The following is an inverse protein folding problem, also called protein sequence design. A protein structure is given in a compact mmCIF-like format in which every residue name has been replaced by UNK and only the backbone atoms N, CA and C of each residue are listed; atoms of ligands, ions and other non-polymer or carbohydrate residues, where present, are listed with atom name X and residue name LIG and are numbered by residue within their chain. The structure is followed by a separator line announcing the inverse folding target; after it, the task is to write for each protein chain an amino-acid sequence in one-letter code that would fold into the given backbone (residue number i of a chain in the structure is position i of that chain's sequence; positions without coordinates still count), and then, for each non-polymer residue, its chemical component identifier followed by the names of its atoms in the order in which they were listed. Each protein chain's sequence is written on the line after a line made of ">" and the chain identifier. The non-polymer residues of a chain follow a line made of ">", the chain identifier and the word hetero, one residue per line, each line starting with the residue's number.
data_IF_237277363713
#
_entry.id   IF_237277363713
#
_cell.length_a   1.000
_cell.length_b   1.000
_cell.length_c   1.000
_cell.angle_alpha   90.00
_cell.angle_beta   90.00
_cell.angle_gamma   90.00
#
_symmetry.space_group_name_H-M   'P 1'
#
loop_
_entity.id
_entity.type
_entity.pdbx_description
1 polymer ?
#
# COMPACT_ATOMS: atom_id res chain seq x y z
N UNK A 1 -52.99 -23.39 -26.57
CA UNK A 1 -51.70 -23.04 -26.19
C UNK A 1 -51.06 -23.35 -24.65
N UNK A 2 -50.40 -24.79 -24.60
CA UNK A 2 -50.15 -25.18 -23.26
C UNK A 2 -49.19 -24.64 -22.75
N UNK A 3 -49.01 -24.12 -21.44
CA UNK A 3 -48.68 -23.59 -20.65
C UNK A 3 -47.44 -24.25 -19.98
N UNK A 4 -46.88 -25.67 -20.54
CA UNK A 4 -46.18 -26.51 -20.14
C UNK A 4 -44.79 -26.71 -20.48
N UNK A 5 -43.92 -25.53 -20.58
CA UNK A 5 -42.33 -25.53 -21.02
C UNK A 5 -41.38 -25.07 -19.56
N UNK A 6 -41.88 -24.10 -18.70
CA UNK A 6 -40.80 -24.25 -17.65
C UNK A 6 -41.02 -25.41 -16.60
N UNK A 7 -42.14 -26.38 -16.60
CA UNK A 7 -42.22 -27.74 -15.33
C UNK A 7 -40.87 -28.47 -15.39
N UNK A 8 -40.40 -28.21 -16.82
CA UNK A 8 -39.08 -29.56 -17.05
C UNK A 8 -37.74 -28.89 -16.86
N UNK A 9 -37.36 -27.41 -16.65
CA UNK A 9 -36.32 -26.62 -16.70
C UNK A 9 -36.46 -26.77 -15.16
N UNK A 10 -37.20 -26.67 -13.90
CA UNK A 10 -37.58 -25.86 -12.71
C UNK A 10 -35.75 -25.92 -12.04
N UNK A 11 -35.46 -27.37 -11.87
CA UNK A 11 -34.30 -27.33 -11.28
C UNK A 11 -32.92 -26.66 -11.88
N UNK A 12 -32.54 -26.37 -12.60
CA UNK A 12 -31.52 -25.47 -13.32
C UNK A 12 -32.22 -23.99 -13.40
N UNK A 13 -33.34 -23.67 -13.65
CA UNK A 13 -33.83 -21.92 -13.02
C UNK A 13 -34.12 -22.21 -11.68
N UNK A 14 -33.94 -22.83 -10.87
CA UNK A 14 -34.21 -22.77 -9.02
C UNK A 14 -32.38 -22.73 -8.79
N UNK A 15 -31.65 -23.57 -9.31
CA UNK A 15 -29.79 -23.36 -9.29
C UNK A 15 -29.89 -21.67 -9.90
N UNK A 16 -30.28 -21.12 -10.93
CA UNK A 16 -29.98 -20.16 -11.22
C UNK A 16 -30.01 -18.89 -10.02
N UNK A 17 -31.75 -18.95 -9.75
CA UNK A 17 -32.12 -18.13 -8.94
C UNK A 17 -31.27 -18.11 -7.53
N UNK A 18 -30.93 -19.31 -6.71
CA UNK A 18 -30.46 -19.58 -5.95
C UNK A 18 -28.84 -18.88 -6.11
N UNK A 19 -28.22 -19.10 -7.10
CA UNK A 19 -27.09 -18.39 -7.48
C UNK A 19 -26.83 -16.88 -7.70
N UNK A 20 -27.92 -16.61 -8.12
CA UNK A 20 -28.34 -15.15 -8.41
C UNK A 20 -28.21 -14.51 -6.82
N UNK A 21 -29.11 -15.16 -6.41
CA UNK A 21 -29.20 -14.60 -5.33
C UNK A 21 -28.36 -13.98 -4.38
N UNK A 22 -27.58 -15.12 -4.09
CA UNK A 22 -26.30 -15.39 -3.41
C UNK A 22 -24.77 -14.19 -3.70
N UNK A 23 -24.77 -14.19 -5.04
CA UNK A 23 -23.86 -13.12 -6.00
C UNK A 23 -24.28 -11.96 -5.66
N UNK A 24 -25.64 -11.78 -5.97
CA UNK A 24 -26.37 -10.66 -5.43
C UNK A 24 -26.41 -10.35 -3.82
N UNK A 25 -26.38 -10.69 -2.94
CA UNK A 25 -26.02 -10.72 -1.34
C UNK A 25 -24.57 -10.58 -1.52
N UNK A 26 -23.66 -11.14 -1.38
CA UNK A 26 -22.28 -10.75 -1.64
C UNK A 26 -21.98 -9.69 -2.41
N UNK A 27 -22.35 -8.93 -3.51
CA UNK A 27 -22.00 -8.42 -4.18
C UNK A 27 -22.77 -7.11 -3.24
N UNK A 28 -24.06 -6.88 -2.48
CA UNK A 28 -24.41 -5.88 -1.97
C UNK A 28 -23.72 -5.67 -0.77
N UNK A 29 -23.16 -6.87 -0.18
CA UNK A 29 -22.76 -6.79 1.43
C UNK A 29 -21.18 -6.05 0.62
N UNK A 30 -20.71 -6.54 -0.44
CA UNK A 30 -19.39 -5.61 -0.48
C UNK A 30 -19.35 -4.01 -1.40
N UNK A 31 -20.86 -3.99 -1.69
CA UNK A 31 -20.86 -2.17 -1.99
C UNK A 31 -21.38 -1.50 -1.00
N UNK A 32 -22.21 -2.26 -0.46
CA UNK A 32 -23.07 -1.27 1.00
C UNK A 32 -22.16 -1.55 2.16
N UNK A 33 -21.37 -2.36 2.33
CA UNK A 33 -20.18 -2.30 3.46
C UNK A 33 -18.97 -1.54 2.95
N UNK A 34 -18.71 -0.34 3.44
CA UNK A 34 -17.58 0.03 3.33
C UNK A 34 -16.47 -0.54 3.94
N UNK A 35 -15.22 -0.91 3.61
CA UNK A 35 -14.70 -1.34 4.29
C UNK A 35 -14.21 -2.03 4.97
N UNK A 36 -14.58 -3.19 3.81
CA UNK A 36 -14.45 -4.90 4.51
C UNK A 36 -13.36 -5.32 5.00
N UNK A 37 -12.16 -4.66 4.66
CA UNK A 37 -10.73 -5.44 4.88
C UNK A 37 -10.39 -6.56 4.50
N UNK A 38 -10.20 -7.98 5.52
CA UNK A 38 -10.24 -9.36 5.32
C UNK A 38 -11.73 -9.98 5.16
N UNK A 39 -12.62 -9.18 5.10
CA UNK A 39 -13.68 -9.58 4.73
C UNK A 39 -14.17 -9.74 3.14
N UNK A 40 -13.36 -8.84 2.44
CA UNK A 40 -12.81 -9.00 1.27
C UNK A 40 -12.44 -10.59 0.92
N UNK A 41 -11.61 -10.76 1.30
CA UNK A 41 -11.29 -12.28 1.50
C UNK A 41 -12.29 -13.37 1.92
N UNK A 42 -12.92 -13.15 2.92
CA UNK A 42 -14.39 -14.21 3.04
C UNK A 42 -15.22 -13.79 2.26
N UNK A 43 -15.74 -13.15 1.82
CA UNK A 43 -16.60 -12.57 1.19
C UNK A 43 -15.82 -13.58 -0.88
N UNK A 44 -14.69 -13.36 -0.77
CA UNK A 44 -14.19 -14.27 -2.14
C UNK A 44 -14.03 -15.31 -2.06
N UNK A 45 -13.69 -15.64 -0.99
CA UNK A 45 -13.70 -17.49 -0.59
C UNK A 45 -15.17 -18.03 -0.34
N UNK A 46 -16.03 -17.17 -0.01
CA UNK A 46 -17.54 -17.60 0.18
C UNK A 46 -17.87 -18.00 -1.41
N UNK A 47 -17.71 -16.63 -2.56
CA UNK A 47 -18.06 -16.55 -3.83
C UNK A 47 -17.50 -18.37 -4.30
N UNK A 48 -16.21 -18.67 -4.13
CA UNK A 48 -15.08 -19.01 -4.83
C UNK A 48 -16.02 -20.82 -4.11
N UNK A 49 -16.22 -21.36 -2.74
CA UNK A 49 -16.69 -22.31 -2.21
C UNK A 49 -17.84 -22.32 -2.50
N UNK A 50 -18.91 -21.66 -2.56
CA UNK A 50 -20.60 -21.77 -2.85
C UNK A 50 -20.60 -21.53 -4.05
N UNK A 51 -20.15 -20.27 -5.13
CA UNK A 51 -20.81 -19.91 -6.35
C UNK A 51 -20.36 -20.85 -7.45
N UNK A 52 -19.05 -21.20 -7.29
CA UNK A 52 -18.34 -22.03 -8.42
C UNK A 52 -19.06 -23.31 -8.36
N UNK A 53 -19.62 -24.31 -7.37
CA UNK A 53 -19.75 -25.42 -7.14
C UNK A 53 -21.26 -25.27 -7.73
N UNK A 54 -22.16 -23.94 -7.12
CA UNK A 54 -23.26 -23.91 -7.92
C UNK A 54 -23.52 -23.52 -9.32
N UNK A 55 -22.18 -22.46 -9.42
CA UNK A 55 -22.44 -22.44 -11.36
C UNK A 55 -22.13 -23.61 -11.99
N UNK A 56 -21.21 -24.54 -11.42
CA UNK A 56 -20.72 -25.75 -12.39
C UNK A 56 -22.16 -27.01 -12.25
N UNK A 57 -23.21 -26.73 -11.13
CA UNK A 57 -24.15 -27.28 -10.74
C UNK A 57 -25.15 -26.40 -12.15
N UNK A 58 -25.57 -25.95 -12.49
CA UNK A 58 -26.49 -24.92 -13.42
C UNK A 58 -25.81 -25.14 -15.02
N UNK A 59 -24.65 -25.58 -15.12
CA UNK A 59 -23.73 -25.53 -16.20
C UNK A 59 -24.23 -27.27 -16.56
N UNK A 60 -24.15 -28.12 -15.51
CA UNK A 60 -24.47 -29.14 -15.92
C UNK A 60 -25.35 -29.69 -16.16
N UNK A 61 -26.20 -29.08 -15.35
CA UNK A 61 -28.35 -28.93 -15.61
C UNK A 61 -28.15 -28.71 -16.79
N UNK A 62 -28.15 -27.35 -17.16
CA UNK A 62 -27.86 -26.64 -18.67
C UNK A 62 -27.34 -27.51 -19.65
N UNK A 63 -26.38 -28.12 -19.99
CA UNK A 63 -25.87 -29.63 -20.34
C UNK A 63 -26.58 -30.82 -20.45
N UNK A 64 -27.42 -30.85 -19.91
CA UNK A 64 -28.35 -32.38 -19.67
C UNK A 64 -29.38 -31.80 -20.50
N UNK A 65 -29.89 -30.59 -20.15
CA UNK A 65 -31.34 -30.21 -20.62
C UNK A 65 -30.55 -29.93 -22.75
N UNK A 66 -29.82 -29.50 -23.18
CA UNK A 66 -29.20 -29.57 -24.43
C UNK A 66 -29.33 -30.77 -24.65
N UNK A 67 -28.58 -32.18 -24.21
CA UNK A 67 -28.64 -33.65 -24.64
C UNK A 67 -30.12 -33.92 -24.81
N UNK A 68 -30.65 -33.68 -23.37
CA UNK A 68 -32.20 -34.36 -23.44
C UNK A 68 -33.00 -34.09 -24.61
N UNK A 69 -32.94 -31.99 -24.90
CA UNK A 69 -33.77 -31.90 -26.08
C UNK A 69 -33.04 -31.47 -27.48
N UNK A 70 -32.29 -32.40 -27.84
CA UNK A 70 -30.93 -32.49 -29.15
C UNK A 70 -30.83 -30.74 -29.25
N UNK A 71 -30.62 -29.77 -28.38
CA UNK A 71 -30.21 -28.38 -28.71
C UNK A 71 -31.69 -27.58 -28.95
N UNK A 72 -32.67 -27.90 -29.02
CA UNK A 72 -33.98 -27.51 -29.15
C UNK A 72 -34.29 -27.01 -28.13
N UNK A 73 -33.73 -26.18 -27.10
CA UNK A 73 -33.81 -25.89 -25.86
C UNK A 73 -34.61 -24.59 -25.63
N UNK A 74 -35.88 -23.78 -25.89
CA UNK A 74 -36.38 -22.42 -25.65
C UNK A 74 -35.63 -21.46 -25.40
N UNK A 75 -35.14 -20.43 -26.12
CA UNK A 75 -34.76 -19.04 -25.63
C UNK A 75 -34.66 -18.53 -24.72
N UNK A 76 -36.22 -18.04 -24.24
CA UNK A 76 -36.42 -17.69 -22.78
C UNK A 76 -35.83 -19.09 -21.55
N UNK A 77 -35.89 -19.92 -22.04
CA UNK A 77 -35.13 -21.15 -20.97
C UNK A 77 -33.74 -20.66 -20.59
N UNK A 78 -32.79 -20.29 -21.68
CA UNK A 78 -31.38 -19.86 -21.60
C UNK A 78 -31.65 -18.49 -20.76
N UNK A 79 -32.77 -17.48 -21.28
CA UNK A 79 -32.54 -16.69 -20.62
C UNK A 79 -33.11 -16.53 -18.74
N UNK A 80 -33.82 -17.31 -18.30
CA UNK A 80 -34.29 -17.09 -17.01
C UNK A 80 -33.25 -17.68 -16.63
N UNK A 81 -32.26 -18.73 -17.27
CA UNK A 81 -31.41 -19.73 -16.40
C UNK A 81 -29.78 -19.21 -16.21
N UNK A 82 -29.83 -17.91 -17.30
CA UNK A 82 -28.27 -17.08 -17.11
C UNK A 82 -28.31 -15.11 -16.96
N UNK A 83 -29.73 -14.97 -17.51
CA UNK A 83 -29.86 -13.68 -17.28
C UNK A 83 -29.81 -13.09 -15.96
N UNK A 84 -30.53 -13.34 -14.99
CA UNK A 84 -30.50 -13.41 -12.91
C UNK A 84 -28.84 -13.71 -12.71
N UNK A 85 -27.94 -14.04 -12.66
CA UNK A 85 -26.62 -14.96 -12.65
C UNK A 85 -25.91 -13.62 -13.08
N UNK A 86 -26.27 -13.44 -14.19
CA UNK A 86 -25.07 -12.59 -14.95
C UNK A 86 -25.69 -10.80 -15.02
N UNK A 87 -26.69 -10.61 -14.33
CA UNK A 87 -27.34 -9.24 -13.98
C UNK A 87 -26.62 -8.85 -12.76
N UNK A 88 -26.53 -9.84 -11.33
CA UNK A 88 -25.64 -10.29 -10.35
C UNK A 88 -24.61 -10.07 -10.31
N UNK A 89 -23.95 -10.48 -11.38
CA UNK A 89 -22.20 -10.48 -11.47
C UNK A 89 -21.91 -8.91 -11.34
N UNK A 90 -22.96 -8.54 -12.23
CA UNK A 90 -22.72 -6.71 -13.06
C UNK A 90 -23.27 -5.74 -11.82
N UNK A 91 -23.04 -5.95 -10.33
CA UNK A 91 -23.49 -4.78 -9.65
C UNK A 91 -22.38 -4.25 -9.13
N UNK A 92 -21.04 -4.86 -9.20
CA UNK A 92 -19.85 -4.54 -8.47
C UNK A 92 -19.11 -3.89 -9.65
N UNK A 93 -18.87 -4.51 -11.35
CA UNK A 93 -18.73 -3.12 -12.06
C UNK A 93 -19.09 -2.00 -12.32
N UNK A 94 -20.88 -2.20 -12.45
CA UNK A 94 -21.27 -0.93 -12.30
C UNK A 94 -21.22 0.19 -11.03
N UNK A 95 -21.19 -0.44 -10.29
CA UNK A 95 -20.74 0.36 -8.99
C UNK A 95 -19.70 1.00 -9.17
N UNK A 96 -18.74 0.68 -9.33
CA UNK A 96 -17.07 1.04 -9.38
C UNK A 96 -17.18 1.91 -10.61
N UNK A 97 -17.92 1.61 -11.87
CA UNK A 97 -18.36 2.62 -13.17
C UNK A 97 -18.73 4.25 -12.32
N UNK A 98 -20.02 3.93 -11.55
CA UNK A 98 -20.53 4.93 -11.33
C UNK A 98 -19.18 5.58 -10.19
N UNK A 99 -18.58 5.03 -9.26
CA UNK A 99 -18.07 5.79 -7.94
C UNK A 99 -16.74 6.27 -8.80
N UNK A 100 -16.12 5.89 -10.19
CA UNK A 100 -15.25 6.75 -11.10
C UNK A 100 -15.59 7.73 -11.61
N UNK A 101 -17.07 7.66 -11.72
CA UNK A 101 -17.33 8.70 -12.91
C UNK A 101 -17.65 9.88 -11.51
N UNK A 102 -18.40 9.70 -10.76
CA UNK A 102 -18.24 10.70 -9.19
C UNK A 102 -17.63 11.00 -8.80
N UNK A 103 -15.97 10.39 -8.34
CA UNK A 103 -14.78 10.78 -8.23
C UNK A 103 -14.20 11.48 -9.43
N UNK A 104 -14.21 11.98 -10.32
CA UNK A 104 -13.98 12.45 -11.39
C UNK A 104 -14.60 13.61 -11.55
N UNK A 105 -15.85 13.60 -11.65
CA UNK A 105 -16.50 15.04 -11.36
C UNK A 105 -16.96 16.23 -10.45
N UNK A 106 -16.43 15.30 -9.22
CA UNK A 106 -16.19 15.88 -7.64
C UNK A 106 -14.77 16.97 -7.52
N UNK A 107 -13.41 15.98 -8.43
CA UNK A 107 -12.73 16.87 -8.29
C UNK A 107 -11.87 16.85 -7.00
N UNK A 108 -11.07 16.19 -7.03
CA UNK A 108 -9.90 15.87 -6.03
C UNK A 108 -10.02 16.10 -4.24
N UNK A 109 -11.20 16.62 -3.77
CA UNK A 109 -11.63 16.14 -2.47
C UNK A 109 -12.02 15.10 -1.67
N UNK A 110 -12.36 14.19 -2.83
CA UNK A 110 -13.10 12.69 -2.23
C UNK A 110 -11.96 11.75 -1.99
N UNK A 111 -10.57 12.15 -2.38
CA UNK A 111 -9.87 11.32 -2.18
C UNK A 111 -9.58 10.55 -1.41
N UNK A 112 -9.25 9.22 -0.77
CA UNK A 112 -9.11 9.06 0.46
C UNK A 112 -7.90 9.36 0.76
N UNK A 113 -7.16 9.41 2.35
CA UNK A 113 -6.08 9.82 2.80
C UNK A 113 -5.46 9.02 3.34
N UNK A 114 -4.16 8.39 2.94
CA UNK A 114 -3.27 7.25 3.61
C UNK A 114 -3.05 7.63 4.66
N UNK A 115 -2.85 7.42 6.21
CA UNK A 115 -2.22 7.51 7.31
C UNK A 115 -1.83 6.45 8.11
N UNK A 116 -0.14 6.35 8.36
CA UNK A 116 0.14 5.52 8.83
C UNK A 116 0.69 6.05 10.12
N UNK A 117 0.42 5.19 11.47
CA UNK A 117 0.53 5.62 13.26
C UNK A 117 1.44 4.53 13.55
N UNK A 118 3.06 5.29 14.02
CA UNK A 118 3.65 4.54 15.12
C UNK A 118 3.73 4.54 16.28
N UNK A 119 3.64 4.08 17.44
CA UNK A 119 2.98 4.18 18.63
C UNK A 119 4.59 4.53 19.44
N UNK A 120 4.82 5.62 19.31
CA UNK A 120 6.24 5.72 20.36
C UNK A 120 6.10 6.14 21.97
N UNK A 121 4.98 6.12 22.41
CA UNK A 121 4.40 6.59 23.47
C UNK A 121 4.95 6.24 24.85
N UNK A 122 5.05 4.89 24.56
CA UNK A 122 5.34 4.02 25.16
C UNK A 122 3.62 3.05 26.17
N UNK A 123 2.57 4.24 25.98
CA UNK A 123 1.11 3.53 26.40
C UNK A 123 0.40 3.06 25.03
N UNK A 124 -0.87 2.11 25.88
CA UNK A 124 -1.56 1.80 24.55
C UNK A 124 -2.37 2.75 24.19
N UNK A 125 -2.64 3.06 22.86
CA UNK A 125 -3.55 4.37 22.13
C UNK A 125 -4.38 4.48 21.22
N UNK A 126 -5.53 4.65 21.71
CA UNK A 126 -7.21 4.38 21.15
C UNK A 126 -7.02 5.65 19.56
N UNK A 127 -6.66 4.83 18.67
CA UNK A 127 -6.97 5.63 17.31
C UNK A 127 -8.21 6.54 17.31
N UNK A 128 -8.32 7.38 16.72
CA UNK A 128 -9.51 8.14 16.16
C UNK A 128 -9.40 7.84 14.57
N UNK A 129 -10.80 7.23 14.44
CA UNK A 129 -10.85 6.64 13.06
C UNK A 129 -12.14 7.61 12.35
N UNK A 130 -12.74 8.57 13.12
CA UNK A 130 -13.62 9.72 12.79
C UNK A 130 -13.62 10.17 12.24
N UNK A 131 -14.18 11.14 11.23
CA UNK A 131 -15.45 10.20 10.63
C UNK A 131 -15.63 9.23 9.85
N UNK A 132 -14.63 9.02 9.10
CA UNK A 132 -14.43 7.34 9.02
C UNK A 132 -13.20 7.36 7.99
N UNK A 133 -12.43 6.19 8.30
CA UNK A 133 -11.94 5.09 8.16
C UNK A 133 -11.50 3.74 8.06
N UNK A 134 -11.00 3.01 6.87
CA UNK A 134 -10.36 1.81 6.50
C UNK A 134 -9.55 0.90 7.12
N UNK A 135 -9.06 0.14 7.82
CA UNK A 135 -8.11 -0.22 8.49
C UNK A 135 -7.40 -1.57 8.32
N UNK A 136 -6.41 -1.44 7.69
CA UNK A 136 -5.89 -2.54 6.96
C UNK A 136 -5.04 -3.51 7.60
N UNK A 137 -5.10 -3.21 9.40
CA UNK A 137 -3.94 -3.85 10.05
C UNK A 137 -4.37 -3.91 11.51
N UNK A 138 -5.72 -5.02 11.63
CA UNK A 138 -6.20 -5.42 12.77
C UNK A 138 -6.27 -3.99 13.85
N UNK A 139 -6.24 -3.18 13.35
CA UNK A 139 -6.95 -1.44 14.44
C UNK A 139 -8.40 -1.64 14.00
N UNK A 140 -8.90 -1.09 14.90
CA UNK A 140 -10.27 -0.58 15.05
C UNK A 140 -10.90 0.04 16.34
N UNK A 141 -12.28 0.48 16.22
CA UNK A 141 -12.16 1.16 17.44
C UNK A 141 -12.52 0.58 18.56
N UNK A 142 -12.21 -0.44 18.55
CA UNK A 142 -12.17 -1.50 19.45
C UNK A 142 -10.80 -2.05 19.93
N UNK A 143 -9.98 -1.65 19.33
CA UNK A 143 -8.56 -2.16 19.72
C UNK A 143 -7.40 -1.33 19.66
N UNK A 144 -7.08 -1.33 20.82
CA UNK A 144 -5.11 -0.08 21.11
C UNK A 144 -4.72 -0.74 20.00
N UNK A 145 -3.88 0.74 19.44
CA UNK A 145 -2.29 0.47 19.35
C UNK A 145 -1.63 0.52 20.55
N UNK A 146 -0.88 -0.79 20.46
CA UNK A 146 0.39 -1.13 21.51
C UNK A 146 1.16 -0.23 21.74
N UNK A 147 1.64 0.17 23.12
CA UNK A 147 3.03 1.08 22.97
C UNK A 147 4.16 0.48 23.25
N UNK A 148 4.41 -1.02 24.10
CA UNK A 148 5.06 -2.17 24.32
C UNK A 148 5.54 -2.88 23.05
N UNK A 149 5.56 -2.30 21.95
CA UNK A 149 5.82 -3.33 20.55
C UNK A 149 5.55 -2.10 19.39
N UNK A 150 6.55 -1.24 19.57
CA UNK A 150 6.46 0.18 18.21
C UNK A 150 6.50 -0.35 17.09
N UNK A 151 7.16 -1.76 16.65
CA UNK A 151 7.56 -1.93 15.43
C UNK A 151 5.93 -2.57 14.65
N UNK A 152 4.78 -2.57 15.13
CA UNK A 152 3.43 -2.78 14.88
C UNK A 152 3.36 -1.39 14.29
N UNK A 153 3.25 -0.79 13.45
CA UNK A 153 2.28 0.36 12.44
C UNK A 153 0.94 -0.07 12.19
N UNK A 154 0.38 0.64 12.41
CA UNK A 154 -1.30 0.90 12.18
C UNK A 154 -1.56 1.76 10.77
N UNK A 155 -1.80 1.10 9.55
CA UNK A 155 -2.34 2.03 8.53
C UNK A 155 -3.50 1.76 8.47
N UNK A 156 -4.10 2.68 7.59
CA UNK A 156 -5.90 3.18 7.18
C UNK A 156 -5.85 3.99 6.19
N UNK A 157 -6.80 4.40 5.51
CA UNK A 157 -7.37 5.27 4.80
C UNK A 157 -8.67 5.90 5.42
N UNK A 158 -8.63 7.37 5.30
CA UNK A 158 -9.42 8.18 6.30
C UNK A 158 -10.41 8.86 4.41
N UNK A 159 -11.54 8.64 4.93
CA UNK A 159 -12.58 9.19 3.54
C UNK A 159 -13.17 10.47 4.12
N UNK A 160 -13.35 11.41 3.51
CA UNK A 160 -14.36 12.17 3.77
C UNK A 160 -15.77 11.93 3.20
N UNK A 161 -17.02 12.05 4.22
CA UNK A 161 -18.32 12.09 4.08
C UNK A 161 -19.11 13.33 3.81
N UNK A 162 -20.53 12.32 3.75
CA UNK A 162 -21.60 13.76 3.56
C UNK A 162 -21.54 14.85 4.54
N UNK A 163 -21.45 14.23 6.12
CA UNK A 163 -21.63 14.80 7.40
C UNK A 163 -20.31 15.57 7.33
N UNK A 164 -19.28 14.75 7.16
CA UNK A 164 -17.94 15.34 7.41
C UNK A 164 -17.45 16.97 6.61
N UNK A 165 -18.18 16.61 5.18
CA UNK A 165 -17.97 17.82 4.58
C UNK A 165 -18.95 18.90 4.97
N UNK A 166 -20.12 18.44 5.45
CA UNK A 166 -21.57 19.69 5.86
C UNK A 166 -21.00 20.27 7.35
N UNK A 167 -20.35 19.98 8.06
CA UNK A 167 -19.52 19.94 9.35
C UNK A 167 -18.17 20.77 8.89
N UNK A 168 -17.48 20.89 7.83
CA UNK A 168 -15.94 21.04 7.69
C UNK A 168 -15.37 20.06 8.63
N UNK A 169 -15.51 19.12 9.19
CA UNK A 169 -15.19 18.09 10.04
C UNK A 169 -13.55 17.35 9.34
N UNK A 170 -13.79 16.88 8.40
CA UNK A 170 -12.79 16.47 7.49
C UNK A 170 -11.53 16.75 7.97
N UNK A 171 -9.90 16.13 8.57
CA UNK A 171 -8.78 16.89 8.94
C UNK A 171 -8.30 17.23 7.56
N UNK A 172 -8.39 16.97 6.77
CA UNK A 172 -7.45 17.51 5.29
C UNK A 172 -8.36 18.40 4.41
N UNK A 173 -7.83 18.87 3.53
CA UNK A 173 -8.21 19.90 2.56
C UNK A 173 -7.51 19.57 1.10
N UNK A 174 -7.33 18.92 0.32
CA UNK A 174 -6.70 19.21 -1.21
C UNK A 174 -5.55 17.98 -0.85
N UNK A 175 -5.65 17.24 0.04
CA UNK A 175 -4.14 16.15 0.60
C UNK A 175 -3.41 16.79 1.08
N UNK A 176 -4.19 17.81 1.74
CA UNK A 176 -3.05 18.30 3.20
C UNK A 176 -3.95 18.76 4.32
N UNK A 177 -3.48 18.45 5.38
CA UNK A 177 -3.11 18.62 6.86
C UNK A 177 -3.88 19.72 7.16
N UNK A 178 -5.07 20.49 7.23
CA UNK A 178 -5.83 21.60 7.48
C UNK A 178 -4.68 22.31 8.56
N UNK A 179 -4.58 23.71 8.41
CA UNK A 179 -3.87 24.98 9.10
C UNK A 179 -4.54 24.64 10.74
N UNK A 180 -5.33 24.62 10.98
CA UNK A 180 -6.68 24.54 11.99
C UNK A 180 -6.41 22.87 13.25
N UNK A 181 -5.91 21.97 12.40
CA UNK A 181 -5.88 20.87 13.17
C UNK A 181 -4.10 20.60 14.00
N UNK A 182 -3.98 21.25 14.99
CA UNK A 182 -3.12 21.51 16.09
C UNK A 182 -2.88 20.47 17.13
N UNK A 183 -3.75 19.92 17.14
CA UNK A 183 -4.05 18.82 18.27
C UNK A 183 -4.32 17.72 17.33
N UNK A 184 -4.04 15.98 18.03
CA UNK A 184 -4.28 15.35 17.81
C UNK A 184 -5.44 14.08 18.86
N UNK A 185 -6.46 14.14 18.85
CA UNK A 185 -7.14 13.56 19.55
C UNK A 185 -7.25 11.82 19.62
N UNK A 186 -7.49 11.57 20.60
CA UNK A 186 -7.48 9.61 20.78
C UNK A 186 -8.87 8.98 21.03
N UNK A 187 -9.47 8.25 20.95
CA UNK A 187 -10.34 7.69 21.43
C UNK A 187 -10.61 7.06 22.45
N UNK A 188 -11.77 6.49 23.29
CA UNK A 188 -11.66 5.40 24.34
C UNK A 188 -11.96 4.31 23.68
N UNK A 189 -11.94 3.41 25.25
CA UNK A 189 -12.18 2.14 24.90
C UNK A 189 -13.74 1.63 24.17
N UNK A 190 -14.34 2.44 24.50
CA UNK A 190 -15.92 2.41 24.09
C UNK A 190 -15.86 2.81 22.61
N UNK A 191 -14.93 3.68 22.02
CA UNK A 191 -15.53 4.08 20.49
C UNK A 191 -15.55 5.63 20.86
N UNK A 192 -16.00 5.89 22.02
CA UNK A 192 -16.53 7.34 22.65
C UNK A 192 -15.24 8.31 22.21
N UNK A 193 -15.43 9.52 21.68
CA UNK A 193 -14.02 10.41 21.88
C UNK A 193 -13.72 10.57 23.34
N UNK A 194 -12.27 10.64 23.64
CA UNK A 194 -11.89 11.08 24.95
C UNK A 194 -11.63 12.69 24.31
N UNK A 195 -11.53 13.33 25.76
CA UNK A 195 -10.82 14.75 25.40
C UNK A 195 -9.54 14.93 25.84
N UNK A 196 -8.80 13.72 25.81
CA UNK A 196 -7.18 13.75 25.73
C UNK A 196 -6.51 14.35 24.26
N UNK A 197 -6.90 15.66 24.30
CA UNK A 197 -6.04 16.46 23.02
C UNK A 197 -4.27 16.57 23.32
N UNK A 198 -3.47 15.88 22.60
CA UNK A 198 -2.23 16.21 22.33
C UNK A 198 -2.00 17.00 21.65
N UNK A 199 -0.76 18.09 21.59
CA UNK A 199 -0.04 18.94 20.58
C UNK A 199 0.47 18.28 18.92
N UNK A 200 -0.03 18.51 18.15
CA UNK A 200 0.19 18.02 16.59
C UNK A 200 1.24 19.21 16.24
N UNK A 201 2.47 18.19 15.78
CA UNK A 201 3.55 19.02 15.20
C UNK A 201 3.68 18.25 13.88
N UNK A 202 3.47 19.66 13.38
CA UNK A 202 3.73 19.60 11.43
C UNK A 202 4.97 19.62 11.09
N UNK A 203 5.76 18.58 10.18
CA UNK A 203 6.87 18.58 9.36
C UNK A 203 6.39 19.12 8.13
N UNK A 204 7.03 19.43 7.76
CA UNK A 204 7.26 19.96 6.11
C UNK A 204 6.74 18.95 5.09
N UNK A 205 5.63 18.90 4.33
CA UNK A 205 5.85 18.09 3.06
C UNK A 205 6.43 18.36 2.09
N UNK A 206 6.55 17.10 1.13
CA UNK A 206 7.97 17.02 0.10
C UNK A 206 7.10 17.95 -1.15
N UNK A 207 8.26 18.31 -1.54
CA UNK A 207 8.07 19.10 -2.92
C UNK A 207 7.56 18.49 -3.49
N UNK A 208 6.22 18.26 -4.27
CA UNK A 208 5.49 18.14 -5.32
C UNK A 208 5.53 18.30 -6.47
N UNK A 209 6.16 19.94 -6.91
CA UNK A 209 5.94 20.80 -7.83
C UNK A 209 6.77 19.44 -8.86
N UNK A 210 7.73 18.94 -8.90
CA UNK A 210 8.62 18.30 -10.08
C UNK A 210 7.08 17.69 -10.15
N UNK A 211 6.02 16.66 -9.77
CA UNK A 211 4.91 15.89 -10.11
C UNK A 211 4.04 16.81 -10.95
N UNK A 212 3.86 18.16 -10.69
CA UNK A 212 2.93 19.01 -10.96
C UNK A 212 2.29 19.30 -12.57
N UNK A 213 3.70 18.78 -12.99
CA UNK A 213 3.35 19.14 -14.47
C UNK A 213 3.07 17.63 -15.03
N UNK A 214 2.79 16.64 -14.61
CA UNK A 214 2.10 15.49 -14.83
C UNK A 214 1.29 14.93 -13.63
N UNK A 215 0.54 15.34 -12.87
CA UNK A 215 -0.10 15.23 -11.32
C UNK A 215 -0.93 14.51 -11.56
N UNK A 216 -1.75 15.13 -12.59
CA UNK A 216 -3.28 14.72 -12.92
C UNK A 216 -3.14 13.76 -13.65
N UNK A 217 -2.08 12.91 -14.11
CA UNK A 217 -2.34 11.19 -14.62
C UNK A 217 -2.15 10.56 -14.06
N UNK A 218 -2.85 9.30 -13.92
CA UNK A 218 -2.33 7.79 -13.36
C UNK A 218 -0.95 8.18 -13.27
N UNK A 219 -0.64 7.30 -12.39
CA UNK A 219 1.03 7.13 -12.05
C UNK A 219 1.46 8.24 -11.27
N UNK A 220 1.34 9.16 -10.55
CA UNK A 220 1.95 9.56 -9.45
C UNK A 220 2.32 9.43 -8.16
N UNK A 221 3.15 9.31 -7.17
CA UNK A 221 2.92 8.95 -5.76
C UNK A 221 2.08 9.28 -4.81
N UNK A 222 1.07 8.62 -4.31
CA UNK A 222 0.03 9.03 -3.62
C UNK A 222 1.41 10.01 -2.16
N UNK A 223 0.38 10.70 -1.37
CA UNK A 223 1.37 11.73 -0.32
C UNK A 223 0.61 10.28 1.02
N UNK A 224 1.32 10.04 1.89
CA UNK A 224 0.73 9.25 3.16
C UNK A 224 1.13 10.43 4.36
N UNK A 225 0.70 10.13 5.52
CA UNK A 225 0.99 11.40 6.51
C UNK A 225 1.19 10.02 7.66
N UNK A 226 2.53 10.11 7.67
CA UNK A 226 3.00 8.95 9.16
C UNK A 226 2.78 10.10 10.06
N UNK A 227 2.41 9.46 11.42
CA UNK A 227 2.01 9.55 12.63
C UNK A 227 2.88 9.50 13.73
N UNK A 228 3.91 9.76 14.08
CA UNK A 228 4.22 9.37 15.41
C UNK A 228 3.98 9.73 17.00
N UNK A 229 3.66 8.81 17.15
CA UNK A 229 2.69 9.06 18.44
C UNK A 229 3.65 9.15 19.82
N UNK A 230 4.46 10.08 20.17
CA UNK A 230 5.45 10.41 21.59
C UNK A 230 4.49 10.73 22.88
N UNK A 231 4.80 11.22 24.34
CA UNK A 231 4.08 10.61 25.64
C UNK A 231 3.66 11.91 25.56
N UNK A 232 3.78 13.04 25.13
CA UNK A 232 3.53 14.50 25.50
C UNK A 232 2.89 14.85 24.15
N UNK A 233 3.13 14.21 22.55
CA UNK A 233 2.76 14.92 21.75
C UNK A 233 2.65 14.04 20.33
N UNK A 234 2.00 14.50 19.45
CA UNK A 234 2.29 13.85 17.93
C UNK A 234 2.83 14.94 16.95
N UNK A 235 3.55 13.80 16.41
CA UNK A 235 4.29 14.39 15.22
C UNK A 235 3.52 14.00 14.03
N UNK A 236 2.85 14.79 12.54
CA UNK A 236 2.81 14.33 11.62
C UNK A 236 3.60 14.83 10.58
N UNK A 237 4.19 13.65 9.41
CA UNK A 237 5.41 14.04 8.76
C UNK A 237 4.82 13.26 7.55
N UNK A 238 4.02 14.58 6.52
CA UNK A 238 3.85 13.86 4.89
C UNK A 238 5.15 12.99 4.63
N UNK A 239 4.37 12.17 3.82
CA UNK A 239 6.01 11.70 3.07
C UNK A 239 5.59 11.26 1.68
N UNK A 240 6.22 10.95 0.87
CA UNK A 240 6.06 9.63 -0.62
C UNK A 240 5.51 8.70 -0.19
N UNK A 241 4.17 8.25 -0.38
CA UNK A 241 4.15 6.72 -0.18
C UNK A 241 5.18 5.70 -1.21
N UNK A 242 5.68 5.08 -0.53
CA UNK A 242 6.17 3.49 -1.45
C UNK A 242 4.90 3.46 -2.57
N UNK A 243 6.30 3.11 -3.79
CA UNK A 243 5.62 2.95 -4.98
C UNK A 243 5.01 1.77 -5.46
N UNK A 244 3.71 1.43 -5.56
CA UNK A 244 3.08 0.52 -6.37
C UNK A 244 3.63 -0.03 -7.71
N UNK A 245 3.76 -1.21 -8.17
CA UNK A 245 4.34 -1.68 -9.41
C UNK A 245 4.18 -1.09 -10.57
N UNK A 246 2.65 -0.61 -10.36
CA UNK A 246 2.02 0.20 -11.79
C UNK A 246 2.53 2.05 -11.49
N UNK A 247 3.12 2.49 -10.39
CA UNK A 247 3.55 3.42 -10.10
C UNK A 247 4.70 3.99 -10.95
N UNK A 248 5.56 2.68 -10.21
CA UNK A 248 6.54 2.23 -10.63
C UNK A 248 6.66 2.48 -11.77
N UNK A 249 6.14 1.43 -12.60
CA UNK A 249 6.30 1.29 -14.39
C UNK A 249 6.00 2.68 -14.88
N UNK A 250 4.93 3.54 -14.73
CA UNK A 250 4.73 4.69 -15.45
C UNK A 250 5.48 5.79 -15.13
N UNK A 251 6.45 5.40 -13.76
CA UNK A 251 7.56 6.65 -13.73
C UNK A 251 8.41 6.26 -15.13
N UNK A 252 9.27 5.01 -14.80
CA UNK A 252 10.08 4.58 -15.62
C UNK A 252 9.52 4.69 -17.45
N UNK A 253 8.45 4.50 -17.55
CA UNK A 253 8.36 4.35 -18.97
C UNK A 253 8.07 6.55 -19.47
N UNK A 254 7.73 7.17 -18.41
CA UNK A 254 7.93 8.44 -18.15
C UNK A 254 8.87 9.63 -18.14
N UNK A 255 10.01 8.50 -18.06
CA UNK A 255 11.65 8.12 -18.06
C UNK A 255 11.69 9.74 -16.44
N UNK A 256 10.69 9.48 -15.22
CA UNK A 256 10.57 10.20 -14.77
C UNK A 256 12.00 10.51 -13.87
N UNK A 257 12.76 11.81 -13.63
CA UNK A 257 13.83 12.20 -12.86
C UNK A 257 14.12 12.48 -11.61
N UNK A 258 15.21 12.17 -11.12
CA UNK A 258 15.08 13.07 -9.46
C UNK A 258 14.45 12.38 -8.25
N UNK A 259 13.73 11.35 -8.72
CA UNK A 259 13.14 10.26 -7.87
C UNK A 259 13.93 9.18 -7.44
N UNK A 260 14.01 9.25 -5.91
CA UNK A 260 15.29 8.29 -5.30
C UNK A 260 14.45 7.46 -4.66
N UNK A 261 14.93 5.91 -4.90
CA UNK A 261 13.90 4.68 -4.21
C UNK A 261 15.07 4.60 -2.87
N UNK A 262 14.49 4.30 -1.78
CA UNK A 262 16.18 3.98 -0.76
C UNK A 262 15.55 2.96 0.28
N UNK A 263 16.43 1.47 -0.15
CA UNK A 263 16.59 0.77 0.54
C UNK A 263 17.33 0.35 1.81
N UNK A 264 16.97 -0.05 2.79
CA UNK A 264 17.39 -0.02 4.02
C UNK A 264 18.26 -1.43 4.31
N UNK A 265 19.33 -1.56 4.93
CA UNK A 265 19.77 -2.42 5.50
C UNK A 265 20.40 -2.30 6.90
N UNK A 266 19.27 -3.31 7.94
CA UNK A 266 19.61 -2.89 9.51
C UNK A 266 20.46 -3.51 10.10
N UNK A 267 22.03 -3.74 10.26
CA UNK A 267 23.08 -4.13 10.57
C UNK A 267 23.05 -3.47 12.51
N UNK A 268 21.96 -2.52 13.13
CA UNK A 268 22.22 -2.09 14.20
C UNK A 268 21.33 -3.29 15.36
N UNK A 269 21.69 -2.65 16.51
CA UNK A 269 21.15 -3.00 17.89
C UNK A 269 19.85 -3.52 17.71
N UNK A 270 18.85 -2.35 16.81
CA UNK A 270 17.06 -2.45 17.14
C UNK A 270 16.57 -2.09 16.07
N UNK A 271 15.43 -2.50 15.73
CA UNK A 271 14.60 -2.15 14.88
C UNK A 271 14.40 -0.83 14.43
N UNK A 272 14.46 -0.55 13.27
CA UNK A 272 14.18 1.14 13.04
C UNK A 272 12.27 1.70 12.33
N UNK A 273 12.13 2.69 13.04
CA UNK A 273 10.62 2.71 13.11
C UNK A 273 10.44 4.09 12.77
N UNK A 274 11.23 5.05 12.83
CA UNK A 274 11.26 6.15 11.63
C UNK A 274 12.39 6.78 10.92
N UNK A 275 12.96 7.17 9.71
CA UNK A 275 13.69 7.43 9.22
C UNK A 275 13.49 8.44 8.26
N UNK A 276 14.56 9.20 8.26
CA UNK A 276 14.29 10.73 7.94
C UNK A 276 15.46 11.21 6.51
N UNK A 277 15.41 11.64 5.77
CA UNK A 277 16.82 12.37 4.77
C UNK A 277 16.79 13.29 4.42
N UNK A 278 18.00 14.32 4.22
CA UNK A 278 17.49 15.62 4.63
C UNK A 278 16.43 16.30 5.10
N UNK A 279 16.05 16.11 6.00
CA UNK A 279 14.86 16.44 6.73
C UNK A 279 13.16 16.12 6.13
N UNK A 280 13.61 14.82 4.93
CA UNK A 280 12.46 14.00 4.53
C UNK A 280 11.99 13.20 4.90
N UNK A 281 10.83 12.83 5.31
CA UNK A 281 10.54 11.76 6.29
C UNK A 281 10.41 10.72 5.26
N UNK A 282 10.75 9.32 5.38
CA UNK A 282 10.88 7.98 4.46
C UNK A 282 9.32 6.83 4.71
N UNK A 283 8.79 6.37 3.99
CA UNK A 283 7.54 6.18 4.05
C UNK A 283 8.46 4.13 4.03
N UNK A 284 8.81 3.79 5.21
CA UNK A 284 9.55 2.83 5.62
C UNK A 284 8.37 1.61 5.47
N UNK A 285 7.43 1.40 5.51
CA UNK A 285 6.78 0.63 5.17
C UNK A 285 5.36 0.17 6.14
N UNK A 286 4.76 -1.19 6.66
CA UNK A 286 3.94 -1.11 7.28
C UNK A 286 4.40 -1.58 8.79
N UNK A 287 5.96 -1.80 9.25
CA UNK A 287 6.18 -2.01 10.36
C UNK A 287 7.84 -1.31 10.18
N UNK A 288 8.30 -1.39 11.16
CA UNK A 288 9.90 -0.88 11.64
C UNK A 288 10.99 -2.66 11.31
N UNK A 289 11.60 -1.47 10.09
CA UNK A 289 12.94 -2.53 9.71
C UNK A 289 13.61 -2.94 10.69
N UNK A 290 13.14 -4.19 10.51
CA UNK A 290 13.91 -5.18 11.29
C UNK A 290 15.32 -5.32 11.33
N UNK A 291 16.31 -5.89 12.27
CA UNK A 291 17.23 -5.84 12.08
C UNK A 291 18.16 -7.41 11.51
N UNK A 292 19.09 -7.07 10.55
CA UNK A 292 19.74 -8.67 9.99
C UNK A 292 20.11 -9.42 11.10
N UNK A 293 19.85 -10.12 11.22
CA UNK A 293 21.06 -11.37 12.18
C UNK A 293 22.00 -11.29 11.49
N UNK A 294 23.27 -11.84 12.57
CA UNK A 294 23.97 -12.16 12.43
C UNK A 294 23.91 -13.59 11.60
N UNK A 295 25.54 -13.98 10.40
CA UNK A 295 24.93 -15.19 9.97
C UNK A 295 24.83 -16.48 10.72
N UNK A 296 24.04 -17.52 10.24
CA UNK A 296 23.19 -17.51 9.04
C UNK A 296 22.12 -16.82 9.15
N UNK A 297 22.00 -15.90 7.88
CA UNK A 297 21.12 -15.10 7.92
C UNK A 297 19.70 -15.18 6.32
N UNK A 298 18.87 -15.41 6.58
CA UNK A 298 17.35 -15.53 5.58
C UNK A 298 17.42 -14.03 4.90
N UNK A 299 18.27 -13.78 4.26
CA UNK A 299 18.44 -12.24 3.46
C UNK A 299 17.27 -12.32 2.28
N UNK A 300 16.13 -13.42 2.18
CA UNK A 300 14.88 -13.26 1.57
C UNK A 300 13.99 -12.86 2.09
N UNK A 301 13.64 -13.13 3.62
CA UNK A 301 12.59 -12.84 5.19
C UNK A 301 12.91 -11.20 5.11
N UNK A 302 13.97 -10.67 4.82
CA UNK A 302 13.54 -9.27 5.42
C UNK A 302 13.37 -8.48 3.87
N UNK A 303 12.32 -8.68 3.31
CA UNK A 303 11.49 -7.37 2.36
C UNK A 303 11.75 -6.24 2.52
N UNK A 304 12.35 -5.50 2.49
CA UNK A 304 12.84 -4.15 2.71
C UNK A 304 12.03 -3.25 1.61
N UNK A 305 11.01 -2.81 1.99
CA UNK A 305 10.21 -1.24 1.28
C UNK A 305 11.06 -0.39 1.18
N UNK A 306 11.08 0.16 -0.16
CA UNK A 306 11.73 1.01 -0.55
C UNK A 306 11.36 1.99 -0.52
N UNK A 307 11.56 3.50 0.47
CA UNK A 307 10.57 4.84 0.57
C UNK A 307 11.14 5.48 -0.31
N UNK A 308 10.52 6.32 -0.77
CA UNK A 308 10.79 7.29 -1.35
C UNK A 308 10.63 8.90 -1.39
N UNK A 309 12.38 9.58 -2.21
CA UNK A 309 11.78 10.70 -1.78
C UNK A 309 12.51 11.61 -3.21
N UNK A 310 12.25 13.11 -3.37
CA UNK A 310 12.67 13.70 -4.70
C UNK A 310 13.90 14.10 -3.76
N UNK A 311 14.90 13.91 -4.29
CA UNK A 311 16.39 14.68 -4.03
C UNK A 311 17.50 14.36 -4.34
N UNK A 312 18.60 15.40 -4.94
CA UNK A 312 19.80 15.13 -5.80
C UNK A 312 20.45 14.02 -4.73
N UNK A 313 20.77 13.71 -5.23
CA UNK A 313 22.41 12.50 -4.68
C UNK A 313 23.66 12.95 -5.15
N UNK A 314 23.91 14.40 -5.69
CA UNK A 314 25.02 15.50 -5.60
C UNK A 314 25.53 15.80 -4.71
N UNK A 315 24.87 15.57 -3.40
CA UNK A 315 25.79 15.92 -2.21
C UNK A 315 25.40 15.18 -0.63
N UNK A 316 26.61 14.75 -0.15
CA UNK A 316 26.30 14.19 1.39
C UNK A 316 24.73 13.84 1.32
N UNK A 317 24.42 12.81 1.90
CA UNK A 317 22.92 12.89 2.68
C UNK A 317 22.44 13.13 4.13
N UNK A 318 22.28 13.33 4.84
CA UNK A 318 21.89 13.58 5.99
C UNK A 318 20.83 12.96 6.53
N UNK A 319 21.17 11.84 7.28
CA UNK A 319 20.12 11.04 7.78
C UNK A 319 19.74 11.17 8.87
N UNK A 320 19.08 10.55 9.54
CA UNK A 320 18.58 10.54 11.01
C UNK A 320 17.29 9.37 10.95
N UNK A 321 17.52 8.49 12.36
CA UNK A 321 16.63 7.34 12.45
C UNK A 321 16.36 7.52 13.92
N UNK A 322 15.04 6.91 14.17
CA UNK A 322 14.54 6.84 15.90
C UNK A 322 14.98 5.08 15.71
N UNK A 323 14.93 4.34 16.69
CA UNK A 323 14.88 2.81 17.20
C UNK A 323 13.52 2.30 18.07
N UNK A 324 12.67 1.32 17.57
CA UNK A 324 12.45 1.19 18.54
C UNK A 324 12.36 0.76 19.96
N UNK A 325 13.62 0.94 20.41
CA UNK A 325 14.45 0.84 21.78
C UNK A 325 14.25 1.67 22.18
N UNK A 326 14.73 2.86 21.80
CA UNK A 326 14.98 3.94 22.04
C UNK A 326 13.99 5.63 21.41
N UNK A 327 13.03 4.76 21.47
CA UNK A 327 12.14 6.12 20.44
C UNK A 327 12.20 7.31 20.77
N UNK A 328 12.70 7.94 21.72
CA UNK A 328 13.03 9.58 21.85
C UNK A 328 14.38 9.92 21.47
N UNK A 329 15.08 8.70 21.30
CA UNK A 329 16.73 9.57 20.61
C UNK A 329 16.89 8.92 18.95
N UNK A 330 17.53 10.70 18.55
CA UNK A 330 17.71 10.35 17.03
C UNK A 330 18.91 9.82 17.12
N UNK A 331 19.15 8.90 16.65
CA UNK A 331 20.61 8.81 15.90
C UNK A 331 20.53 9.68 14.33
N UNK A 332 21.90 9.85 14.06
CA UNK A 332 21.82 11.27 12.61
C UNK A 332 23.55 10.25 12.05
N UNK A 333 23.84 10.19 11.02
CA UNK A 333 24.90 10.70 10.16
C UNK A 333 25.30 11.02 8.81
N UNK A 334 26.00 11.70 8.17
CA UNK A 334 26.15 12.19 7.24
C UNK A 334 26.70 11.01 6.18
N UNK A 335 26.52 10.57 4.82
CA UNK A 335 26.83 9.70 4.24
C UNK A 335 26.54 10.13 2.73
N UNK A 336 27.81 10.15 2.30
CA UNK A 336 27.97 9.98 0.75
C UNK A 336 27.48 9.07 -0.30
N UNK A 337 27.14 9.45 -0.97
CA UNK A 337 26.06 8.51 -2.12
C UNK A 337 27.23 8.50 -2.81
N UNK A 338 28.08 7.33 -3.59
CA UNK A 338 28.82 6.95 -4.33
C UNK A 338 28.28 7.26 -5.80
N UNK A 339 29.25 8.40 -6.59
CA UNK A 339 28.23 8.05 -8.18
C UNK A 339 28.97 7.05 -8.45
N UNK A 340 28.09 6.64 -10.04
CA UNK A 340 28.84 5.64 -10.95
C UNK A 340 30.00 6.17 -11.83
N UNK A 341 31.02 5.16 -12.19
CA UNK A 341 32.07 5.44 -12.45
C UNK A 341 32.13 6.10 -13.83
N UNK A 342 31.21 5.56 -14.44
CA UNK A 342 30.98 6.52 -15.63
C UNK A 342 29.69 7.07 -15.47
N UNK A 343 29.45 8.41 -15.88
CA UNK A 343 28.50 8.95 -15.58
C UNK A 343 27.35 9.22 -16.52
N UNK A 344 27.89 8.43 -17.53
CA UNK A 344 26.34 8.24 -18.82
C UNK A 344 25.48 7.01 -18.29
N UNK A 345 23.83 7.15 -18.63
CA UNK A 345 23.45 6.18 -17.87
C UNK A 345 23.46 5.27 -19.38
N UNK A 346 22.84 3.89 -19.31
CA UNK A 346 23.28 2.89 -19.83
C UNK A 346 22.35 2.51 -20.72
N UNK A 347 22.25 2.37 -22.10
CA UNK A 347 20.29 2.26 -22.96
C UNK A 347 19.89 1.71 -22.05
N UNK A 348 18.75 1.49 -22.03
CA UNK A 348 17.56 1.55 -21.41
C UNK A 348 17.71 1.07 -19.86
N UNK A 349 18.82 1.94 -19.25
CA UNK A 349 18.53 2.37 -17.53
C UNK A 349 17.85 3.00 -17.40
N UNK A 350 16.87 2.38 -15.91
CA UNK A 350 15.94 3.29 -15.20
C UNK A 350 16.20 4.84 -14.76
N UNK A 351 15.51 5.85 -14.90
CA UNK A 351 15.28 6.82 -14.29
C UNK A 351 15.43 6.92 -13.10
N UNK A 352 14.97 5.87 -12.29
CA UNK A 352 14.51 6.10 -10.80
C UNK A 352 15.62 5.88 -10.38
N UNK A 353 16.64 6.25 -9.39
CA UNK A 353 17.95 5.88 -8.61
C UNK A 353 17.63 5.30 -7.59
N UNK A 354 18.13 4.58 -7.52
CA UNK A 354 17.98 3.71 -6.29
C UNK A 354 19.41 3.96 -5.04
N UNK A 355 19.05 3.56 -3.69
CA UNK A 355 20.23 3.70 -3.07
C UNK A 355 19.87 2.37 -1.53
N UNK A 356 21.08 1.62 -1.60
CA UNK A 356 20.93 0.74 -0.51
C UNK A 356 21.60 1.36 0.86
N UNK A 357 21.02 1.61 1.84
CA UNK A 357 21.61 3.00 2.87
C UNK A 357 22.07 0.93 3.98
N UNK A 358 23.17 0.86 4.41
CA UNK A 358 23.62 0.40 5.30
C UNK A 358 24.09 0.84 6.53
N UNK A 359 23.04 0.55 7.92
CA UNK A 359 22.94 1.01 9.37
C UNK A 359 23.86 -0.06 9.92
N UNK A 360 24.98 0.37 10.23
CA UNK A 360 26.00 -0.48 10.79
C UNK A 360 26.16 -0.51 12.43
N UNK A 361 26.42 -1.42 13.06
CA UNK A 361 26.54 -1.13 14.73
C UNK A 361 26.76 -0.44 15.81
N UNK A 362 27.66 0.38 15.18
CA UNK A 362 28.55 1.50 15.69
C UNK A 362 27.61 2.90 15.26
N UNK A 363 26.26 2.81 14.71
CA UNK A 363 25.36 3.96 14.21
C UNK A 363 26.26 4.81 13.29
N UNK A 364 26.95 3.87 12.26
CA UNK A 364 27.54 4.92 11.07
C UNK A 364 26.49 4.44 9.83
N UNK A 365 26.95 5.02 8.73
CA UNK A 365 26.51 5.10 7.70
C UNK A 365 26.79 4.64 6.48
N UNK A 366 26.58 3.33 5.38
CA UNK A 366 27.49 3.40 4.00
C UNK A 366 25.78 3.29 3.14
N UNK A 367 26.52 3.77 2.28
CA UNK A 367 25.46 3.92 0.55
C UNK A 367 26.37 3.52 -0.29
N UNK A 368 25.39 2.43 -0.88
CA UNK A 368 25.52 1.79 -2.36
C UNK A 368 24.12 2.41 -3.38
N UNK A 369 25.02 3.12 -4.61
CA UNK A 369 24.27 3.83 -5.56
C UNK A 369 24.16 2.41 -6.69
N UNK A 370 22.71 2.17 -6.94
CA UNK A 370 22.32 1.16 -8.17
C UNK A 370 21.38 1.83 -8.67
N UNK A 371 21.30 1.07 -10.68
CA UNK A 371 20.09 1.47 -10.97
C UNK A 371 20.03 -0.11 -12.09
N UNK A 372 18.38 -0.04 -12.02
CA UNK A 372 18.01 -1.40 -13.02
C UNK A 372 18.18 -1.21 -14.62
N UNK A 373 18.35 -1.80 -15.43
CA UNK A 373 18.38 -2.18 -16.50
C UNK A 373 17.70 -2.90 -16.97
N UNK A 374 16.83 -2.49 -18.39
CA UNK A 374 15.47 -3.21 -18.87
C UNK A 374 16.08 -3.89 -20.20
N UNK A 375 15.67 -5.10 -21.03
CA UNK A 375 15.24 -5.39 -22.05
C UNK A 375 13.34 -5.14 -22.24
N UNK A 376 13.66 -3.76 -23.15
CA UNK A 376 12.09 -3.82 -23.08
C UNK A 376 11.26 -3.83 -21.70
N UNK A 377 10.53 -4.54 -21.16
CA UNK A 377 9.66 -4.51 -19.82
C UNK A 377 10.39 -5.74 -19.06
N UNK A 378 11.25 -6.46 -19.23
CA UNK A 378 12.07 -7.27 -18.79
C UNK A 378 12.98 -6.76 -18.16
N UNK A 379 13.36 -6.79 -16.76
CA UNK A 379 14.49 -6.73 -16.27
C UNK A 379 16.01 -7.45 -16.69
N UNK A 380 17.26 -6.39 -17.52
CA UNK A 380 18.14 -6.91 -17.71
C UNK A 380 19.24 -7.55 -16.84
N UNK A 381 19.16 -6.65 -15.80
CA UNK A 381 20.42 -6.55 -15.21
C UNK A 381 20.67 -5.37 -14.11
N UNK A 382 21.50 -5.52 -13.38
CA UNK A 382 22.06 -3.95 -12.66
C UNK A 382 22.85 -3.37 -12.70
N UNK A 383 23.17 -2.16 -12.85
CA UNK A 383 24.29 -1.48 -12.63
C UNK A 383 24.92 -0.64 -10.63
N UNK A 384 25.69 -1.15 -10.30
CA UNK A 384 25.70 -1.02 -9.28
C UNK A 384 27.52 -0.40 -8.65
N UNK A 385 27.55 0.72 -7.80
CA UNK A 385 28.44 0.79 -7.08
C UNK A 385 28.94 -0.13 -6.31
N UNK A 386 28.68 -0.74 -6.33
CA UNK A 386 29.34 -1.78 -5.06
C UNK A 386 29.22 -1.88 -3.65
N UNK A 387 29.28 -3.06 -2.80
CA UNK A 387 29.32 -2.95 -1.70
C UNK A 387 30.49 -1.94 -0.57
N UNK A 388 30.01 -1.18 0.24
CA UNK A 388 30.89 -0.17 0.60
C UNK A 388 31.71 -1.13 1.26
N UNK A 389 33.23 -0.83 1.51
CA UNK A 389 34.06 -0.94 2.41
C UNK A 389 34.09 -1.37 3.71
N UNK A 390 33.80 0.03 4.21
CA UNK A 390 32.40 0.19 5.58
C UNK A 390 31.76 -0.95 6.47
N UNK A 391 30.94 -1.32 5.34
CA UNK A 391 29.52 -2.48 4.92
C UNK A 391 30.05 -4.30 4.70
N UNK A 392 31.39 -3.84 4.13
CA UNK A 392 32.06 -5.57 3.87
C UNK A 392 32.34 -6.49 4.66
N UNK A 393 32.51 -5.94 6.33
CA UNK A 393 32.62 -6.68 7.44
C UNK A 393 31.75 -7.52 7.90
N UNK A 394 30.15 -6.85 7.85
CA UNK A 394 29.19 -6.89 8.51
C UNK A 394 28.37 -7.48 7.86
N UNK A 395 28.25 -6.88 6.34
CA UNK A 395 26.74 -6.88 5.08
C UNK A 395 26.85 -8.46 5.00
N UNK A 396 25.95 -9.47 5.66
CA UNK A 396 25.57 -10.60 5.87
C UNK A 396 24.31 -11.06 4.47
N UNK A 397 24.14 -9.76 4.43
CA UNK A 397 22.87 -9.77 2.94
C UNK A 397 23.94 -9.25 1.91
N UNK A 398 24.87 -9.06 2.23
CA UNK A 398 25.92 -8.50 0.27
C UNK A 398 25.04 -6.97 0.16
N UNK A 399 25.72 -6.84 -1.53
CA UNK A 399 25.54 -6.03 -1.76
C UNK A 399 24.21 -5.84 -2.11
N UNK A 400 23.53 -4.71 -3.11
CA UNK A 400 21.97 -4.80 -3.74
C UNK A 400 22.12 -6.01 -4.92
N UNK A 401 23.20 -6.20 -5.29
CA UNK A 401 22.46 -7.61 -6.04
C UNK A 401 22.10 -9.14 -5.65
N UNK A 402 22.70 -8.83 -4.30
CA UNK A 402 22.14 -10.13 -3.40
C UNK A 402 21.02 -10.19 -3.23
N UNK A 403 19.94 -9.17 -3.32
CA UNK A 403 18.37 -9.55 -3.60
C UNK A 403 17.82 -9.95 -4.93
N UNK A 404 18.18 -9.74 -5.94
CA UNK A 404 18.28 -10.64 -7.15
C UNK A 404 17.95 -11.78 -7.47
N UNK A 405 18.92 -13.04 -6.73
CA UNK A 405 18.36 -14.36 -6.93
C UNK A 405 19.76 -14.62 -7.79
N UNK A 406 20.13 -16.03 -7.64
CA UNK A 406 21.36 -16.46 -8.11
C UNK A 406 21.12 -16.82 -9.42
N UNK A 407 20.57 -16.86 -10.02
CA UNK A 407 20.49 -16.87 -11.81
C UNK A 407 19.96 -15.37 -12.27
N UNK A 408 20.15 -14.54 -11.59
CA UNK A 408 20.35 -13.11 -12.12
C UNK A 408 21.93 -12.85 -13.06
N UNK A 409 22.01 -12.00 -13.90
CA UNK A 409 22.87 -11.66 -14.86
C UNK A 409 24.14 -11.13 -14.01
N UNK A 410 25.28 -11.42 -13.55
CA UNK A 410 25.84 -10.76 -12.91
C UNK A 410 25.91 -8.94 -13.09
N UNK A 411 26.32 -7.96 -11.90
CA UNK A 411 26.54 -6.99 -12.13
C UNK A 411 26.98 -6.52 -13.31
N UNK A 412 26.26 -5.49 -14.20
CA UNK A 412 27.53 -4.56 -15.38
C UNK A 412 28.21 -3.98 -14.20
N UNK A 413 29.22 -3.69 -14.54
CA UNK A 413 30.76 -3.10 -14.26
C UNK A 413 29.96 -1.50 -14.36
N UNK A 414 30.78 -1.31 -13.70
CA UNK A 414 30.59 0.47 -13.40
C UNK A 414 31.32 1.55 -13.88
#
# INVERSE_FOLDING_TARGET
>A
MTDRPYRNYRFGIGVSLVLAAFIATLSLIAVATPNLGWGVVALATLAIWVGVPLLLVLVLAWLRYMVRDRGQVPGRVHAVMFVPTAAAMLIVPLWQSLQNTWDSLAGGSRAAIAELHVNLSGQPLWLDTSPYASTGSGAGPDLPMQGDTPEGFITFHRYPNAQSDADRAFPYEGGRLKRSVDHYRYATPSGDRAVTDVPLLRHPYPDLAPFNASWRRPGTPELVHLYYHYRDHVEVAPALARLSGTTADDLERSRFEGLVLFKVHNYGGAPIVRMEVNGLTLDIGDGAIANIPTPPADCTAYGYPDGAALLPLDQPLQVRWQTSSEPMRWHSARVQVPAFRTPQPMESQSTLQRVLLYVLPDDALAAERYAEIFDRDTRRGIRATGLPAAAATVATCGSAYATYGEDAPPPLAD
#
